data_IF_956837704674
#
_entry.id   IF_956837704674
#
_cell.length_a   1.000
_cell.length_b   1.000
_cell.length_c   1.000
_cell.angle_alpha   90.00
_cell.angle_beta   90.00
_cell.angle_gamma   90.00
#
_symmetry.space_group_name_H-M   'P 1'
#
loop_
_entity.id
_entity.type
_entity.pdbx_description
1 polymer ?
#
# COMPACT_ATOMS: atom_id res chain seq x y z
N UNK A 1 -68.46 14.07 -2.05
CA UNK A 1 -67.14 14.55 -1.97
C UNK A 1 -66.44 13.23 -1.19
N UNK A 2 -65.86 12.33 -1.66
CA UNK A 2 -65.01 11.18 -0.84
C UNK A 2 -63.84 11.67 -0.60
N UNK A 3 -63.55 11.03 0.78
CA UNK A 3 -62.62 11.11 2.00
C UNK A 3 -61.61 10.03 1.27
N UNK A 4 -60.20 10.22 0.09
CA UNK A 4 -59.28 9.46 0.48
C UNK A 4 -58.61 9.06 1.68
N UNK A 5 -58.96 7.89 2.60
CA UNK A 5 -58.12 7.64 3.73
C UNK A 5 -56.19 6.76 2.88
N UNK A 6 -55.58 7.61 2.60
CA UNK A 6 -54.30 6.95 2.39
C UNK A 6 -53.58 6.44 3.41
N UNK A 7 -53.69 5.12 3.85
CA UNK A 7 -53.21 4.78 4.70
C UNK A 7 -51.82 4.61 4.32
N UNK A 8 -50.77 5.31 5.10
CA UNK A 8 -49.35 5.16 5.01
C UNK A 8 -48.88 3.77 5.47
N UNK A 9 -48.97 2.87 4.28
CA UNK A 9 -47.89 1.70 5.38
C UNK A 9 -46.68 2.26 4.47
N UNK A 10 -45.81 2.21 5.49
CA UNK A 10 -44.20 2.46 5.10
C UNK A 10 -44.09 1.14 4.90
N UNK A 11 -43.75 0.98 3.54
CA UNK A 11 -43.18 -0.23 2.73
C UNK A 11 -41.94 -0.24 3.43
N UNK A 12 -41.49 -1.05 4.47
CA UNK A 12 -40.08 -1.05 4.86
C UNK A 12 -38.85 -1.39 4.09
N UNK A 13 -38.01 -0.22 4.43
CA UNK A 13 -36.89 -0.07 3.59
C UNK A 13 -36.23 -1.22 3.54
N UNK A 14 -35.76 -1.76 2.66
CA UNK A 14 -35.16 -2.68 1.98
C UNK A 14 -33.72 -2.41 1.03
N UNK A 15 -33.34 -1.00 2.31
CA UNK A 15 -31.52 -0.82 2.03
C UNK A 15 -30.88 -1.91 2.63
N UNK A 16 -31.06 -2.92 1.66
CA UNK A 16 -29.33 -3.73 1.69
C UNK A 16 -28.30 -3.00 2.07
N UNK A 17 -28.03 -2.40 3.26
CA UNK A 17 -26.79 -2.01 3.84
C UNK A 17 -25.57 -3.27 3.00
N UNK A 18 -24.97 -3.10 2.00
CA UNK A 18 -23.63 -4.02 1.73
C UNK A 18 -22.70 -3.62 2.89
N UNK A 19 -22.39 -4.05 3.49
CA UNK A 19 -21.24 -3.86 4.42
C UNK A 19 -20.00 -3.76 3.28
N UNK A 20 -19.29 -2.86 3.24
CA UNK A 20 -18.29 -3.10 2.70
C UNK A 20 -17.02 -2.74 2.83
N UNK A 21 -16.81 -4.39 3.54
CA UNK A 21 -15.53 -4.79 4.22
C UNK A 21 -14.01 -4.56 3.66
N UNK A 22 -13.71 -3.49 3.92
CA UNK A 22 -12.35 -2.39 3.57
C UNK A 22 -11.46 -3.58 4.29
N UNK A 23 -11.15 -5.00 4.01
CA UNK A 23 -9.95 -5.84 4.31
C UNK A 23 -9.01 -5.05 4.13
N UNK A 24 -8.30 -3.64 4.52
CA UNK A 24 -6.97 -3.73 4.08
C UNK A 24 -5.76 -4.47 4.51
N UNK A 25 -5.10 -5.09 3.54
CA UNK A 25 -4.04 -5.79 3.94
C UNK A 25 -2.69 -5.12 4.43
N UNK A 26 -2.30 -5.47 5.21
CA UNK A 26 -1.02 -4.93 5.86
C UNK A 26 0.03 -5.95 5.44
N UNK A 27 1.47 -5.32 5.40
CA UNK A 27 3.03 -5.62 5.45
C UNK A 27 3.66 -5.70 6.48
N UNK A 28 4.42 -6.36 6.25
CA UNK A 28 5.33 -6.74 7.74
C UNK A 28 6.71 -6.64 7.21
N UNK A 29 7.98 -6.09 7.33
CA UNK A 29 9.38 -6.56 7.01
C UNK A 29 9.96 -6.39 8.38
N UNK A 30 10.13 -7.81 8.67
CA UNK A 30 11.10 -8.11 9.91
C UNK A 30 12.69 -7.67 9.65
N UNK A 31 13.62 -7.72 11.20
CA UNK A 31 15.24 -7.48 10.90
C UNK A 31 16.07 -8.55 10.18
N UNK A 32 15.29 -9.68 10.21
CA UNK A 32 15.68 -11.05 9.32
C UNK A 32 15.43 -11.41 8.08
N UNK A 33 14.63 -10.01 7.51
CA UNK A 33 14.40 -9.98 6.38
C UNK A 33 13.08 -11.08 5.45
N UNK A 34 12.24 -11.12 6.22
CA UNK A 34 11.37 -12.01 6.35
C UNK A 34 9.76 -10.87 6.22
N UNK A 35 8.83 -11.34 4.77
CA UNK A 35 8.06 -10.36 4.45
C UNK A 35 6.56 -10.98 4.78
N UNK A 36 5.76 -10.84 5.56
CA UNK A 36 4.26 -10.79 6.19
C UNK A 36 3.11 -10.40 5.95
N UNK A 37 2.09 -10.90 5.15
CA UNK A 37 0.80 -10.06 5.08
C UNK A 37 0.04 -10.59 5.61
N UNK A 38 -0.87 -9.86 6.80
CA UNK A 38 -1.90 -10.31 7.46
C UNK A 38 -1.33 -11.28 8.37
N UNK A 39 -0.39 -11.12 8.89
CA UNK A 39 -0.19 -12.21 9.95
C UNK A 39 0.99 -13.92 9.54
N UNK A 40 0.86 -13.36 8.17
CA UNK A 40 1.25 -14.67 7.61
C UNK A 40 2.42 -14.39 6.91
N UNK A 41 3.57 -15.36 6.70
CA UNK A 41 4.96 -14.89 6.04
C UNK A 41 4.42 -15.58 4.61
N UNK A 42 4.96 -14.71 3.46
CA UNK A 42 4.34 -14.61 1.94
C UNK A 42 6.17 -14.66 1.42
N UNK A 43 7.29 -13.98 1.97
CA UNK A 43 8.36 -13.94 1.28
C UNK A 43 9.60 -14.00 2.44
N UNK A 44 10.91 -13.94 2.15
CA UNK A 44 11.76 -13.77 2.54
C UNK A 44 13.16 -13.53 1.94
N UNK A 45 14.68 -13.47 2.69
CA UNK A 45 15.59 -13.46 2.10
C UNK A 45 16.06 -11.59 1.52
N UNK A 46 15.38 -10.93 2.41
CA UNK A 46 15.59 -9.31 2.25
C UNK A 46 16.76 -9.26 3.09
N UNK A 47 17.79 -8.02 2.59
CA UNK A 47 18.43 -7.09 3.49
C UNK A 47 17.90 -6.02 3.54
N UNK A 48 16.63 -6.00 3.71
CA UNK A 48 15.76 -4.62 3.73
C UNK A 48 15.69 -3.78 4.86
N UNK A 49 15.50 -2.19 4.56
CA UNK A 49 15.98 -1.35 5.50
C UNK A 49 14.31 -0.90 5.85
N UNK A 50 14.00 -0.92 5.08
CA UNK A 50 12.36 -0.42 4.94
C UNK A 50 10.86 -1.11 3.83
N UNK A 51 10.05 -0.83 4.43
CA UNK A 51 8.68 -1.55 3.43
C UNK A 51 7.56 -0.84 3.13
N UNK A 52 7.10 -0.71 2.02
CA UNK A 52 6.08 0.22 1.71
C UNK A 52 5.24 -0.56 1.42
N UNK A 53 3.56 -0.43 1.11
CA UNK A 53 2.34 -0.94 0.40
C UNK A 53 1.58 -0.23 -0.60
N UNK A 54 1.21 -0.51 -1.17
CA UNK A 54 0.00 0.40 -2.14
C UNK A 54 -0.97 -1.04 -2.84
N UNK A 55 -2.38 -0.93 -1.98
CA UNK A 55 -3.50 -2.44 -2.22
C UNK A 55 -2.61 -3.64 -2.25
N UNK A 56 -2.38 -4.30 -2.67
CA UNK A 56 -2.00 -5.69 -2.55
C UNK A 56 -0.53 -5.36 -2.94
N UNK A 57 -0.06 -4.82 -3.52
CA UNK A 57 1.42 -4.64 -3.64
C UNK A 57 2.30 -4.47 -2.53
N UNK A 58 3.50 -4.85 -1.90
CA UNK A 58 4.50 -4.54 -0.92
C UNK A 58 6.02 -4.26 -1.96
N UNK A 59 6.69 -3.10 -1.23
CA UNK A 59 8.39 -2.63 -1.89
C UNK A 59 8.76 -2.69 -0.65
N UNK A 60 9.89 -3.31 -0.97
CA UNK A 60 11.10 -3.27 -0.23
C UNK A 60 12.38 -2.45 -0.83
N UNK A 61 12.79 -1.13 -0.04
CA UNK A 61 13.79 -0.85 0.10
C UNK A 61 15.10 -1.77 0.82
N UNK A 62 16.19 -2.32 -0.13
CA UNK A 62 17.60 -2.76 0.56
C UNK A 62 18.10 -2.02 0.75
N UNK A 63 19.29 -2.10 1.78
CA UNK A 63 20.37 -1.85 2.39
C UNK A 63 21.46 -1.62 1.11
N UNK A 64 21.38 -2.31 0.29
CA UNK A 64 22.02 -2.00 -1.21
C UNK A 64 21.64 -1.26 -1.96
N UNK A 65 20.25 -0.75 -1.86
CA UNK A 65 20.01 0.55 -3.08
C UNK A 65 19.07 -0.32 -3.78
N UNK A 66 18.62 -1.20 -3.65
CA UNK A 66 17.72 -2.03 -4.72
C UNK A 66 16.35 -1.97 -4.25
N UNK A 67 15.38 -1.83 -4.96
CA UNK A 67 13.82 -1.38 -4.85
C UNK A 67 13.34 -3.21 -5.49
N UNK A 68 12.38 -3.71 -4.60
CA UNK A 68 11.68 -5.18 -4.76
C UNK A 68 9.93 -4.68 -4.83
N UNK A 69 9.13 -5.21 -5.75
CA UNK A 69 8.08 -5.50 -6.09
C UNK A 69 7.52 -6.43 -5.82
N UNK A 70 6.98 -7.24 -5.24
CA UNK A 70 6.27 -8.34 -4.81
C UNK A 70 7.60 -9.63 -4.96
N UNK A 71 8.87 -9.72 -4.45
CA UNK A 71 9.53 -10.37 -4.73
C UNK A 71 10.89 -10.15 -5.78
N UNK A 72 10.05 -9.90 -6.76
CA UNK A 72 10.60 -8.80 -8.09
C UNK A 72 11.50 -8.01 -7.51
N UNK A 73 13.11 -7.66 -7.94
CA UNK A 73 13.68 -6.75 -8.18
C UNK A 73 13.54 -5.81 -9.57
N UNK A 74 13.40 -4.47 -9.17
CA UNK A 74 12.53 -3.10 -10.04
C UNK A 74 13.34 -2.25 -10.51
N UNK A 75 14.20 -1.68 -9.39
CA UNK A 75 15.53 -0.98 -9.12
C UNK A 75 16.62 -0.96 -8.79
N UNK A 76 17.49 0.09 -8.92
CA UNK A 76 18.66 0.28 -7.82
C UNK A 76 19.13 1.18 -8.17
N UNK A 77 20.52 1.00 -7.19
CA UNK A 77 21.44 2.30 -7.23
C UNK A 77 20.79 3.38 -6.26
N UNK A 78 19.52 3.45 -5.02
CA UNK A 78 19.46 4.56 -4.41
C UNK A 78 20.43 4.42 -3.47
N UNK A 79 21.16 5.48 -2.67
CA UNK A 79 21.27 5.68 -1.03
C UNK A 79 20.06 6.02 -0.36
N UNK A 80 19.07 5.21 -0.48
CA UNK A 80 17.66 5.48 0.34
C UNK A 80 17.71 4.70 1.58
N UNK A 81 17.34 5.85 2.38
CA UNK A 81 16.66 5.24 3.75
C UNK A 81 15.07 5.19 4.24
N UNK A 82 14.40 5.33 3.46
CA UNK A 82 13.05 5.01 3.42
C UNK A 82 12.39 5.00 2.05
N UNK A 83 11.36 4.08 2.28
CA UNK A 83 10.49 4.41 0.97
C UNK A 83 9.16 4.22 1.05
N UNK A 84 8.08 5.11 0.11
CA UNK A 84 6.68 5.01 0.28
C UNK A 84 6.38 4.45 -1.43
N UNK A 85 4.78 4.00 -0.96
CA UNK A 85 3.98 3.64 -2.33
C UNK A 85 2.86 4.63 -2.46
N UNK A 86 2.62 4.91 -3.12
CA UNK A 86 1.00 5.39 -3.61
C UNK A 86 0.80 5.30 -5.19
N UNK A 87 -0.47 4.65 -5.29
CA UNK A 87 -0.97 4.20 -6.67
C UNK A 87 -0.20 3.33 -7.28
N UNK A 88 0.32 4.10 -8.45
CA UNK A 88 1.54 3.17 -9.35
C UNK A 88 3.01 2.95 -9.03
N UNK A 89 3.31 4.43 -8.13
CA UNK A 89 4.52 4.89 -8.02
C UNK A 89 5.09 4.64 -6.57
N UNK A 90 6.24 4.81 -7.31
CA UNK A 90 7.00 4.45 -5.44
C UNK A 90 8.12 5.53 -5.28
N UNK A 91 8.28 6.13 -4.12
CA UNK A 91 9.10 7.10 -3.58
C UNK A 91 10.21 7.16 -2.39
N UNK A 92 11.57 6.31 -2.98
CA UNK A 92 12.81 6.75 -2.19
C UNK A 92 12.91 7.96 -1.62
N UNK A 93 13.52 8.09 -0.21
CA UNK A 93 13.76 9.11 0.45
C UNK A 93 15.46 8.75 0.34
N UNK A 94 16.49 9.24 0.27
CA UNK A 94 17.82 9.45 0.39
C UNK A 94 18.14 9.48 1.31
N UNK A 95 19.72 9.61 1.53
CA UNK A 95 20.62 10.12 3.26
C UNK A 95 20.97 11.56 3.03
N UNK A 96 21.05 12.21 1.48
CA UNK A 96 21.47 13.39 1.63
C UNK A 96 20.19 13.95 0.83
N UNK A 97 19.13 13.70 1.44
CA UNK A 97 17.69 14.52 1.67
C UNK A 97 17.01 14.78 0.35
N UNK A 98 17.41 13.47 -0.27
CA UNK A 98 16.72 13.15 -1.91
C UNK A 98 15.81 12.85 -2.00
N UNK A 99 14.30 12.92 -2.60
CA UNK A 99 13.49 12.29 -3.17
C UNK A 99 13.51 11.62 -4.64
N UNK A 100 13.34 10.26 -4.44
CA UNK A 100 13.47 9.96 -6.07
C UNK A 100 12.24 9.18 -6.33
N UNK A 101 11.43 9.07 -7.34
CA UNK A 101 10.42 8.71 -7.94
C UNK A 101 10.35 7.68 -9.04
N UNK A 102 9.39 6.39 -9.23
CA UNK A 102 9.67 5.36 -9.55
C UNK A 102 9.68 5.84 -11.37
N UNK A 103 10.58 5.18 -11.93
CA UNK A 103 10.88 5.84 -13.63
C UNK A 103 12.27 7.03 -13.78
N UNK A 104 11.67 7.84 -12.43
CA UNK A 104 12.31 9.29 -12.75
C UNK A 104 13.47 9.79 -11.55
N UNK A 105 14.39 9.25 -11.79
CA UNK A 105 15.65 9.66 -11.05
C UNK A 105 15.57 11.03 -10.92
N UNK A 106 15.08 12.01 -11.49
CA UNK A 106 15.26 13.68 -11.17
C UNK A 106 14.83 13.82 -9.64
N UNK A 107 15.96 14.39 -9.11
CA UNK A 107 15.75 14.89 -8.04
C UNK A 107 14.50 15.48 -7.45
N UNK A 108 13.06 15.23 -7.08
CA UNK A 108 12.32 15.96 -6.63
C UNK A 108 12.82 17.25 -5.56
N UNK A 109 12.95 18.21 -5.26
CA UNK A 109 13.57 19.48 -4.37
C UNK A 109 11.92 19.18 -3.92
N UNK A 110 11.50 19.13 -2.67
CA UNK A 110 10.33 19.51 -1.82
C UNK A 110 10.58 20.43 -0.73
#
# INVERSE_FOLDING_TARGET
MKLFKFSILVLFFLFTFCAFSQSSNWFVLTKGGSVYKNGTKIDSGYKGIDIASEGDNYYILTAGGSVYKNGTKIDSGYKGINIAAAGNDYYVLTEGGSVYKSGKKNRLRI
#
